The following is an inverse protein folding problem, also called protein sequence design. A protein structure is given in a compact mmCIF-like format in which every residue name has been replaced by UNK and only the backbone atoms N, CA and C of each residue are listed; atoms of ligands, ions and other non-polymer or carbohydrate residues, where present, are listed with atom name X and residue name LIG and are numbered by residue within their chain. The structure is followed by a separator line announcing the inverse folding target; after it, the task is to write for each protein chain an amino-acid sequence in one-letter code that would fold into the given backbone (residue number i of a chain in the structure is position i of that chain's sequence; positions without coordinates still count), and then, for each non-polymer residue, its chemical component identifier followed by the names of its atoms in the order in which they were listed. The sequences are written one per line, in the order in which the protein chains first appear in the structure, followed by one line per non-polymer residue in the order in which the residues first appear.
data_IF_956988441077
#
_entry.id   IF_956988441077
#
_cell.length_a   1.000
_cell.length_b   1.000
_cell.length_c   1.000
_cell.angle_alpha   90.00
_cell.angle_beta   90.00
_cell.angle_gamma   90.00
#
_symmetry.space_group_name_H-M   'P 1'
#
loop_
_entity.id
_entity.type
_entity.pdbx_description
1 polymer ?
#
# COMPACT_ATOMS: atom_id res chain seq x y z
N UNK A 1 15.92 7.17 -6.82
CA UNK A 1 14.05 7.16 -7.11
C UNK A 1 13.75 8.71 -7.59
N UNK A 2 13.86 9.97 -6.16
CA UNK A 2 13.10 11.05 -6.32
C UNK A 2 13.98 11.85 -7.80
N UNK A 3 14.79 11.42 -8.21
CA UNK A 3 15.28 12.07 -9.41
C UNK A 3 14.72 11.57 -10.81
N UNK A 4 14.42 10.48 -10.95
CA UNK A 4 13.43 9.28 -11.46
C UNK A 4 11.98 9.59 -11.43
N UNK A 5 11.78 10.11 -10.27
CA UNK A 5 10.17 10.42 -9.97
C UNK A 5 10.01 11.51 -9.53
N UNK A 6 10.28 12.75 -10.44
CA UNK A 6 9.97 14.27 -9.47
C UNK A 6 8.64 14.51 -9.28
N UNK A 7 7.75 14.07 -9.85
CA UNK A 7 6.17 14.30 -9.60
C UNK A 7 5.73 13.65 -8.81
N UNK A 8 6.09 12.66 -8.09
CA UNK A 8 5.30 11.18 -6.90
C UNK A 8 5.85 11.62 -5.65
N UNK A 9 4.49 11.37 -5.10
CA UNK A 9 4.91 10.94 -3.61
C UNK A 9 5.80 9.57 -2.98
N UNK A 10 6.45 10.10 -2.25
CA UNK A 10 8.01 8.66 -2.12
C UNK A 10 7.36 8.72 -0.63
N UNK A 11 7.24 7.15 0.05
CA UNK A 11 6.49 6.85 1.45
C UNK A 11 7.65 6.00 1.52
N UNK A 12 7.97 5.77 2.78
CA UNK A 12 8.80 4.94 3.41
C UNK A 12 8.47 3.83 4.62
N UNK A 13 8.44 2.64 4.68
CA UNK A 13 8.28 1.61 5.85
C UNK A 13 9.63 1.29 6.64
N UNK A 14 10.30 1.81 7.26
CA UNK A 14 11.42 1.22 7.52
C UNK A 14 11.89 1.22 9.38
N UNK A 15 12.50 -0.17 10.15
CA UNK A 15 13.19 0.15 11.37
C UNK A 15 14.32 -0.13 11.35
N UNK A 16 14.89 0.07 12.48
CA UNK A 16 16.63 -0.52 12.42
C UNK A 16 17.09 -1.68 13.49
N UNK A 17 17.61 -2.69 13.04
CA UNK A 17 17.84 -3.53 14.12
C UNK A 17 18.55 -3.55 15.17
N UNK A 18 17.95 -3.95 16.65
CA UNK A 18 18.82 -3.89 17.76
C UNK A 18 20.03 -4.94 17.85
N UNK A 19 21.23 -4.83 18.14
CA UNK A 19 22.60 -5.53 18.78
C UNK A 19 22.71 -5.37 17.02
N UNK A 20 23.33 -3.96 17.22
CA UNK A 20 23.85 -3.71 15.94
C UNK A 20 24.37 -2.11 16.19
N UNK A 21 25.17 -1.68 15.21
CA UNK A 21 25.66 -0.16 15.31
C UNK A 21 24.33 0.96 15.20
N UNK A 22 24.55 1.68 15.91
CA UNK A 22 23.64 2.28 16.55
C UNK A 22 23.76 3.98 16.21
N UNK A 23 25.15 4.02 15.68
CA UNK A 23 25.41 5.36 14.96
C UNK A 23 24.71 5.88 13.70
N UNK A 24 24.10 5.24 13.14
CA UNK A 24 23.37 4.79 11.63
C UNK A 24 22.01 5.02 11.98
N UNK A 25 21.43 4.95 12.75
CA UNK A 25 20.33 5.29 13.44
C UNK A 25 19.49 6.94 12.71
N UNK A 26 20.49 8.02 13.90
CA UNK A 26 20.12 9.17 13.34
C UNK A 26 20.51 9.54 12.07
N UNK A 27 21.44 8.87 11.25
CA UNK A 27 21.06 9.30 9.64
C UNK A 27 20.00 8.84 8.77
N UNK A 28 19.74 7.23 9.14
CA UNK A 28 18.85 6.87 8.74
C UNK A 28 17.52 7.40 8.56
N UNK A 29 17.06 8.25 10.11
CA UNK A 29 16.35 9.24 10.33
C UNK A 29 16.11 10.40 9.11
N UNK A 30 17.56 11.37 8.87
CA UNK A 30 18.21 12.35 8.42
C UNK A 30 17.62 11.72 6.70
N UNK A 31 17.83 11.32 6.32
CA UNK A 31 17.93 10.35 4.51
C UNK A 31 16.49 10.22 4.86
N UNK A 32 15.56 9.74 4.76
CA UNK A 32 14.29 9.59 5.34
C UNK A 32 13.13 10.81 5.09
N UNK A 33 13.62 11.45 5.96
CA UNK A 33 13.13 13.06 6.20
C UNK A 33 13.67 13.73 4.98
N UNK A 34 14.98 13.77 4.69
CA UNK A 34 15.61 14.02 3.28
C UNK A 34 14.30 13.89 2.26
N UNK A 35 14.30 12.84 2.07
CA UNK A 35 14.03 11.91 0.44
C UNK A 35 12.28 11.72 0.68
N UNK A 36 11.79 11.33 1.92
CA UNK A 36 10.84 11.08 1.65
C UNK A 36 9.50 11.84 2.11
N UNK A 37 8.28 12.05 1.66
CA UNK A 37 6.77 13.12 2.01
C UNK A 37 6.30 12.11 3.02
N UNK A 38 6.77 10.73 3.32
CA UNK A 38 6.07 10.34 4.48
C UNK A 38 6.94 9.16 4.94
N UNK A 39 7.04 9.45 6.23
CA UNK A 39 7.79 7.89 6.92
C UNK A 39 7.20 6.88 7.98
N UNK A 40 6.88 5.99 7.83
CA UNK A 40 6.29 4.55 8.37
C UNK A 40 7.50 3.91 9.17
N UNK A 41 7.44 4.60 10.64
CA UNK A 41 8.83 4.40 11.73
C UNK A 41 8.62 3.20 12.45
N UNK A 42 8.93 1.78 12.42
CA UNK A 42 8.96 0.66 13.04
C UNK A 42 9.28 -0.50 13.87
N UNK A 43 8.98 -1.05 13.96
CA UNK A 43 10.46 -2.10 14.56
C UNK A 43 10.78 -2.97 13.56
N UNK A 44 11.92 -3.52 13.33
CA UNK A 44 12.73 -4.34 12.56
C UNK A 44 13.00 -5.80 13.80
N UNK A 45 13.88 -6.22 13.91
CA UNK A 45 14.22 -6.96 14.97
C UNK A 45 15.33 -6.69 15.86
N UNK A 46 14.27 -5.99 17.46
CA UNK A 46 15.00 -5.60 18.22
C UNK A 46 15.71 -5.80 18.70
N UNK A 47 15.91 -7.25 18.80
CA UNK A 47 16.61 -8.21 19.48
C UNK A 47 16.57 -8.45 21.00
N UNK A 48 17.71 -8.19 21.93
CA UNK A 48 17.60 -7.66 23.43
C UNK A 48 17.21 -6.16 23.19
N UNK A 49 17.38 -5.05 22.65
CA UNK A 49 17.40 -3.84 22.89
C UNK A 49 15.96 -3.01 22.94
N UNK A 50 15.88 -2.25 23.51
CA UNK A 50 14.45 -2.19 24.18
C UNK A 50 13.71 -1.06 22.19
N UNK A 51 12.60 -1.43 22.01
CA UNK A 51 12.52 -1.23 20.56
C UNK A 51 12.07 0.27 20.36
N UNK A 52 11.78 0.76 21.48
CA UNK A 52 11.29 2.32 21.74
C UNK A 52 12.51 3.08 21.73
N UNK A 53 13.36 2.83 22.65
CA UNK A 53 14.84 3.49 22.25
C UNK A 53 15.33 3.37 21.07
N UNK A 54 15.44 2.20 20.10
CA UNK A 54 15.81 2.27 18.29
C UNK A 54 14.93 3.18 18.05
N UNK A 55 13.64 3.33 17.86
CA UNK A 55 13.13 4.38 17.13
C UNK A 55 12.74 5.56 17.76
N UNK A 56 13.01 5.52 18.86
CA UNK A 56 13.60 7.01 19.45
C UNK A 56 15.09 8.02 19.08
N UNK A 57 15.59 6.97 18.78
CA UNK A 57 17.46 7.86 17.97
C UNK A 57 16.95 7.92 16.71
N UNK A 58 16.22 7.48 15.94
CA UNK A 58 15.80 7.51 14.43
C UNK A 58 15.07 8.45 14.56
N UNK A 59 14.12 9.19 14.95
CA UNK A 59 13.16 10.06 14.77
C UNK A 59 13.43 11.42 15.30
N UNK A 60 14.26 11.23 16.07
CA UNK A 60 15.08 12.70 16.80
C UNK A 60 14.99 13.17 14.92
N UNK A 61 15.56 13.07 14.06
CA UNK A 61 15.95 13.70 12.83
C UNK A 61 14.72 13.40 11.82
N UNK A 62 13.66 13.35 12.09
CA UNK A 62 12.53 12.88 11.26
C UNK A 62 11.74 14.39 11.90
N UNK A 63 10.91 15.05 10.31
CA UNK A 63 9.86 16.10 10.77
C UNK A 63 8.27 15.51 11.19
N UNK A 64 8.16 16.11 12.37
CA UNK A 64 6.61 15.38 12.92
C UNK A 64 5.72 15.33 11.88
N UNK A 65 5.69 16.25 11.11
CA UNK A 65 4.66 16.43 9.92
C UNK A 65 4.96 15.25 9.03
N UNK A 66 5.83 14.47 9.09
CA UNK A 66 5.84 13.60 7.97
C UNK A 66 6.21 12.16 8.63
N UNK A 67 6.15 11.93 9.77
CA UNK A 67 6.42 10.80 10.51
C UNK A 67 4.97 10.29 11.16
N UNK A 68 5.05 8.89 11.37
CA UNK A 68 3.71 7.76 11.78
C UNK A 68 4.72 6.89 12.29
N UNK A 69 5.04 6.88 13.72
CA UNK A 69 5.37 6.10 14.81
C UNK A 69 4.42 5.07 15.13
N UNK A 70 4.53 3.65 14.28
CA UNK A 70 3.67 2.84 14.65
C UNK A 70 4.78 1.18 14.93
N UNK A 71 4.77 0.88 16.41
CA UNK A 71 5.50 -0.02 16.57
C UNK A 71 5.38 -1.52 16.13
N UNK A 72 4.49 -2.10 15.82
CA UNK A 72 4.05 -3.00 14.90
C UNK A 72 4.17 -2.85 13.28
N UNK A 73 5.16 -3.89 12.87
CA UNK A 73 5.51 -3.81 11.64
C UNK A 73 4.02 -4.05 10.40
N UNK A 74 3.49 -4.80 10.96
CA UNK A 74 2.16 -5.23 9.66
C UNK A 74 1.00 -3.78 9.48
N UNK A 75 0.99 -3.77 10.96
CA UNK A 75 0.15 -2.21 11.03
C UNK A 75 0.99 -1.30 10.52
N UNK A 76 2.26 -1.07 10.18
CA UNK A 76 2.94 0.13 9.58
C UNK A 76 2.95 0.04 8.25
N UNK A 77 3.37 -1.65 7.56
CA UNK A 77 2.98 -1.86 6.34
C UNK A 77 1.60 -1.70 5.92
N UNK A 78 0.61 -2.30 6.21
CA UNK A 78 -1.01 -1.79 6.46
C UNK A 78 -1.34 -0.32 5.98
N UNK A 79 -1.04 0.18 7.16
CA UNK A 79 -1.27 1.93 7.04
C UNK A 79 -0.59 2.55 5.94
N UNK A 80 0.86 2.27 5.34
CA UNK A 80 1.57 3.13 4.42
C UNK A 80 0.64 2.26 3.08
N UNK A 81 0.49 1.19 3.34
CA UNK A 81 -0.44 0.92 1.55
C UNK A 81 -1.58 1.40 1.72
N UNK A 82 -2.55 1.67 2.46
CA UNK A 82 -3.61 2.29 2.50
C UNK A 82 -3.53 3.83 2.55
N UNK A 83 -2.16 4.82 2.90
CA UNK A 83 -2.45 6.11 2.48
C UNK A 83 -1.92 6.23 1.33
N UNK A 84 -1.25 5.15 0.67
CA UNK A 84 -0.79 5.60 -0.79
C UNK A 84 -2.08 5.84 -1.58
N UNK A 85 -1.55 7.04 -2.99
CA UNK A 85 -2.74 7.42 -4.19
C UNK A 85 -2.24 7.02 -5.52
N UNK A 86 -2.96 6.90 -6.14
CA UNK A 86 -2.34 6.84 -7.32
C UNK A 86 -0.93 7.40 -7.89
N UNK A 87 -0.25 6.14 -8.70
CA UNK A 87 1.09 7.36 -8.52
C UNK A 87 2.30 7.53 -7.35
N UNK A 88 1.61 7.57 -6.65
CA UNK A 88 2.40 7.46 -5.33
C UNK A 88 3.45 5.93 -5.08
N UNK A 89 4.76 6.34 -4.42
CA UNK A 89 6.09 5.18 -4.62
C UNK A 89 5.86 4.97 -2.67
N UNK A 90 5.60 3.79 -3.06
CA UNK A 90 5.99 3.04 -1.04
C UNK A 90 7.25 1.93 -1.88
N UNK A 91 8.16 2.52 -0.51
CA UNK A 91 9.25 1.60 0.25
C UNK A 91 9.26 0.54 1.26
N UNK A 92 9.35 -0.28 1.36
CA UNK A 92 9.57 -0.95 2.37
C UNK A 92 11.00 -1.55 2.74
N UNK A 93 11.52 -1.05 3.43
CA UNK A 93 13.20 -1.44 3.77
C UNK A 93 13.31 -2.14 4.97
N UNK A 94 14.29 -2.35 5.08
CA UNK A 94 15.11 -3.16 6.44
C UNK A 94 14.96 -4.81 6.18
N UNK A 95 14.24 -5.41 6.36
CA UNK A 95 14.13 -6.83 6.32
C UNK A 95 14.04 -7.28 4.75
N UNK A 96 13.81 -7.41 4.13
CA UNK A 96 14.44 -7.51 2.82
C UNK A 96 13.74 -9.19 2.47
N UNK A 97 14.16 -10.53 2.15
CA UNK A 97 14.00 -11.75 2.44
C UNK A 97 13.87 -11.73 3.13
N UNK A 98 13.95 -11.52 4.45
CA UNK A 98 13.88 -12.12 5.79
C UNK A 98 12.50 -12.88 5.95
N UNK A 99 12.22 -13.92 6.97
CA UNK A 99 10.99 -14.67 6.98
C UNK A 99 10.50 -14.31 8.76
N UNK A 100 11.46 -13.52 9.40
CA UNK A 100 11.03 -13.78 10.81
C UNK A 100 11.49 -12.52 11.42
N UNK A 101 10.74 -12.49 12.41
CA UNK A 101 10.96 -10.49 13.19
C UNK A 101 11.15 -11.38 14.63
N UNK A 102 12.53 -11.00 15.39
CA UNK A 102 13.35 -11.11 16.26
C UNK A 102 12.73 -10.20 17.60
N UNK A 103 12.46 -10.77 18.49
CA UNK A 103 12.65 -9.93 19.72
C UNK A 103 13.25 -10.61 21.35
N UNK A 104 13.85 -10.28 21.34
CA UNK A 104 14.75 -11.12 22.44
C UNK A 104 14.97 -12.27 21.76
N UNK A 105 14.56 -13.59 22.98
CA UNK A 105 14.33 -14.81 22.38
C UNK A 105 13.37 -15.49 21.58
N UNK A 106 12.64 -14.94 21.33
CA UNK A 106 11.51 -15.08 20.78
C UNK A 106 11.77 -14.76 18.92
N UNK A 107 11.31 -15.09 18.18
CA UNK A 107 11.42 -15.15 16.80
C UNK A 107 10.14 -15.45 16.23
N UNK A 108 9.29 -14.93 15.56
CA UNK A 108 8.03 -14.60 14.98
C UNK A 108 8.01 -14.75 13.48
N UNK A 109 7.55 -15.70 13.13
CA UNK A 109 7.22 -15.97 11.38
C UNK A 109 6.65 -14.57 11.04
N UNK A 110 7.65 -13.73 10.17
CA UNK A 110 6.89 -12.56 9.38
C UNK A 110 7.62 -12.43 7.68
N UNK A 111 7.39 -11.38 7.16
CA UNK A 111 7.45 -11.45 5.72
C UNK A 111 6.61 -9.95 5.49
N UNK A 112 7.67 -9.12 4.94
CA UNK A 112 7.10 -7.78 4.30
C UNK A 112 6.30 -8.33 3.00
N UNK A 113 6.73 -9.27 2.30
CA UNK A 113 6.63 -9.36 0.78
C UNK A 113 4.97 -9.99 1.32
N UNK A 114 4.68 -10.70 2.17
CA UNK A 114 3.29 -11.34 2.61
C UNK A 114 2.40 -10.40 3.03
N UNK A 115 2.81 -9.41 3.69
CA UNK A 115 2.15 -8.51 4.20
C UNK A 115 1.82 -7.10 3.21
N UNK A 116 2.75 -7.22 2.38
CA UNK A 116 2.57 -6.22 1.08
C UNK A 116 1.22 -6.72 0.10
N UNK A 117 1.68 -8.09 0.01
CA UNK A 117 0.77 -8.80 -1.23
C UNK A 117 -0.60 -9.00 -0.59
N UNK A 118 -0.89 -9.13 0.25
CA UNK A 118 -1.90 -8.88 1.28
C UNK A 118 -2.75 -7.96 1.30
N UNK A 119 -2.20 -6.89 1.75
CA UNK A 119 -2.56 -5.44 1.75
C UNK A 119 -3.20 -4.90 0.57
N UNK A 120 -2.31 -5.28 -0.54
CA UNK A 120 -3.14 -4.53 -1.77
C UNK A 120 -3.87 -5.80 -2.38
N UNK A 121 -3.79 -6.87 -1.90
CA UNK A 121 -5.24 -7.38 -2.36
C UNK A 121 -6.88 -7.19 -1.52
N UNK A 122 -6.60 -6.60 -0.21
CA UNK A 122 -7.25 -6.36 0.14
C UNK A 122 -8.17 -4.35 -0.17
N UNK A 123 -7.02 -3.52 -0.23
CA UNK A 123 -7.02 -2.62 -0.92
C UNK A 123 -7.58 -2.09 -2.08
N UNK A 124 -7.23 -3.43 -3.19
CA UNK A 124 -7.97 -3.73 -4.39
C UNK A 124 -9.36 -3.88 -4.23
N UNK A 125 -9.86 -4.52 -3.59
CA UNK A 125 -11.18 -5.44 -3.33
C UNK A 125 -11.91 -4.26 -2.75
N UNK A 126 -11.20 -3.50 -1.73
CA UNK A 126 -12.13 -2.02 -1.51
C UNK A 126 -12.35 -1.34 -2.78
N UNK A 127 -11.48 -0.95 -3.12
CA UNK A 127 -11.77 0.27 -4.02
C UNK A 127 -12.51 -0.54 -5.31
N UNK A 128 -12.28 -1.87 -5.57
CA UNK A 128 -13.25 -2.29 -6.49
C UNK A 128 -14.79 -2.24 -6.12
N UNK A 129 -15.08 -2.27 -4.93
CA UNK A 129 -16.21 -2.38 -4.28
C UNK A 129 -16.41 -0.86 -4.00
N UNK A 130 -16.17 -0.18 -4.14
CA UNK A 130 -16.29 0.98 -3.58
C UNK A 130 -16.37 2.11 -4.60
N UNK A 131 -16.43 1.45 -6.60
CA UNK A 131 -16.49 2.68 -7.53
C UNK A 131 -17.74 2.52 -7.20
N UNK A 132 -18.51 4.00 -6.67
CA UNK A 132 -19.96 4.40 -6.39
C UNK A 132 -20.38 4.44 -8.09
N UNK A 133 -21.35 4.13 -8.19
CA UNK A 133 -22.29 3.82 -9.43
C UNK A 133 -22.53 5.39 -9.94
N UNK A 134 -22.24 6.37 -9.41
CA UNK A 134 -22.06 7.93 -9.88
C UNK A 134 -21.07 7.89 -10.49
N UNK A 135 -19.83 7.14 -10.37
CA UNK A 135 -18.82 7.70 -11.25
C UNK A 135 -18.79 6.92 -12.60
N UNK A 136 -19.42 6.03 -12.91
CA UNK A 136 -19.81 5.19 -14.05
C UNK A 136 -20.96 5.70 -14.63
N UNK A 137 -21.96 6.52 -13.86
CA UNK A 137 -22.96 7.17 -14.30
C UNK A 137 -22.71 8.61 -15.12
N UNK A 138 -21.42 9.23 -14.50
CA UNK A 138 -21.18 10.63 -15.00
C UNK A 138 -19.76 10.24 -16.48
N UNK A 139 -19.19 8.62 -15.86
CA UNK A 139 -18.62 7.83 -17.43
C UNK A 139 -19.06 7.77 -18.33
N UNK A 140 -20.72 7.28 -18.22
CA UNK A 140 -21.16 6.66 -19.15
C UNK A 140 -22.05 7.57 -19.98
N UNK A 141 -22.03 8.85 -19.51
CA UNK A 141 -23.41 10.24 -19.54
C UNK A 141 -24.84 9.03 -19.64
N UNK A 142 -25.07 7.83 -18.87
CA UNK A 142 -26.27 7.13 -18.74
C UNK A 142 -26.95 7.75 -17.16
N UNK A 143 -28.41 7.95 -18.22
CA UNK A 143 -29.47 8.55 -17.31
C UNK A 143 -30.49 7.27 -15.99
N UNK A 144 -30.19 5.86 -16.67
CA UNK A 144 -31.21 5.28 -15.88
C UNK A 144 -29.99 3.91 -15.19
N UNK A 145 -29.27 4.66 -14.18
CA UNK A 145 -28.50 4.05 -13.80
C UNK A 145 -28.75 4.29 -12.06
N UNK A 146 -29.71 3.12 -11.29
CA UNK A 146 -29.77 3.40 -10.12
C UNK A 146 -28.19 3.56 -9.00
N UNK A 147 -28.44 4.65 -8.27
CA UNK A 147 -27.65 5.33 -7.28
C UNK A 147 -27.34 3.67 -5.75
N UNK A 148 -28.54 3.08 -6.03
CA UNK A 148 -28.35 2.15 -5.00
C UNK A 148 -27.79 0.40 -5.42
N UNK A 149 -27.27 0.23 -6.71
CA UNK A 149 -26.72 -1.02 -7.36
C UNK A 149 -25.25 -0.80 -6.45
N UNK A 150 -24.52 -1.85 -6.30
CA UNK A 150 -23.29 -1.71 -6.08
C UNK A 150 -22.68 -2.61 -7.11
N UNK A 151 -21.48 -2.33 -7.45
CA UNK A 151 -20.75 -3.19 -8.56
C UNK A 151 -19.50 -3.57 -7.34
N UNK A 152 -19.37 -4.85 -7.98
CA UNK A 152 -18.70 -5.75 -7.18
C UNK A 152 -17.17 -6.03 -8.17
N UNK A 153 -17.26 -5.57 -9.38
CA UNK A 153 -15.97 -5.65 -10.41
C UNK A 153 -16.72 -5.66 -11.43
N UNK A 154 -15.28 -5.52 -12.35
CA UNK A 154 -15.94 -5.03 -14.29
C UNK A 154 -14.92 -5.68 -14.48
N UNK A 155 -15.94 -5.94 -16.18
CA UNK A 155 -15.32 -7.11 -17.36
C UNK A 155 -15.61 -6.73 -18.31
N UNK A 156 -15.00 -7.04 -19.61
CA UNK A 156 -14.50 -6.75 -20.67
C UNK A 156 -15.01 -7.87 -21.47
N UNK A 157 -14.98 -9.09 -20.53
CA UNK A 157 -15.22 -10.68 -21.65
C UNK A 157 -16.27 -10.87 -21.11
N UNK A 158 -17.39 -10.92 -21.64
CA UNK A 158 -18.74 -11.78 -21.30
C UNK A 158 -18.78 -12.87 -20.60
N UNK A 159 -18.20 -13.62 -20.93
CA UNK A 159 -17.88 -15.24 -20.50
C UNK A 159 -17.47 -14.99 -19.02
N UNK A 160 -16.83 -14.04 -18.59
CA UNK A 160 -16.43 -13.95 -16.83
C UNK A 160 -17.36 -12.78 -16.28
N UNK A 161 -18.38 -12.60 -16.57
CA UNK A 161 -19.67 -11.37 -16.28
C UNK A 161 -20.14 -12.62 -14.63
N UNK A 162 -20.01 -12.13 -13.30
CA UNK A 162 -20.76 -12.83 -12.28
C UNK A 162 -21.73 -11.64 -11.67
N UNK A 163 -22.94 -12.24 -11.34
CA UNK A 163 -23.83 -11.06 -10.52
C UNK A 163 -22.81 -10.28 -9.76
N UNK A 164 -24.04 -8.90 -10.08
CA UNK A 164 -23.41 -7.32 -9.33
C UNK A 164 -21.72 -6.89 -10.28
N UNK A 165 -21.60 -7.10 -11.33
CA UNK A 165 -20.44 -7.16 -12.44
C UNK A 165 -21.12 -6.14 -13.58
N UNK A 166 -20.42 -5.42 -14.02
CA UNK A 166 -20.25 -4.34 -14.83
C UNK A 166 -19.44 -4.80 -16.09
N UNK A 167 -20.27 -5.12 -17.02
CA UNK A 167 -19.25 -5.28 -18.20
C UNK A 167 -19.32 -4.27 -19.68
N UNK A 168 -18.13 -3.77 -20.36
CA UNK A 168 -17.67 -2.86 -20.48
C UNK A 168 -18.19 -3.63 -21.99
N UNK A 169 -18.96 -3.25 -22.88
CA UNK A 169 -18.88 -3.35 -24.47
C UNK A 169 -18.01 -2.61 -25.18
N UNK A 170 -16.95 -2.91 -25.76
CA UNK A 170 -15.89 -2.23 -26.46
C UNK A 170 -15.76 -2.77 -27.96
N UNK A 171 -16.52 -1.58 -28.70
CA UNK A 171 -16.03 -2.07 -30.34
C UNK A 171 -14.98 -1.80 -30.43
N UNK A 172 -14.29 -3.02 -30.96
CA UNK A 172 -13.08 -3.72 -31.39
C UNK A 172 -12.98 -3.70 -33.11
N UNK A 173 -11.77 -3.75 -33.93
CA UNK A 173 -11.95 -3.90 -35.08
C UNK A 173 -12.13 -4.99 -35.55
N UNK A 174 -12.43 -6.04 -35.07
CA UNK A 174 -13.07 -7.47 -35.85
C UNK A 174 -14.58 -8.21 -34.90
N UNK A 175 -14.55 -7.52 -33.66
CA UNK A 175 -15.87 -7.74 -33.06
C UNK A 175 -16.36 -6.30 -32.18
N UNK A 176 -18.19 -6.57 -32.19
CA UNK A 176 -18.80 -5.52 -31.52
C UNK A 176 -18.97 -6.02 -29.79
N UNK A 177 -18.63 -5.70 -28.75
CA UNK A 177 -19.36 -5.68 -27.61
C UNK A 177 -20.28 -5.83 -27.65
N UNK A 178 -20.96 -5.18 -28.27
CA UNK A 178 -22.82 -4.52 -27.78
C UNK A 178 -23.13 -5.98 -28.37
N UNK A 179 -23.08 -6.65 -29.06
CA UNK A 179 -23.70 -7.48 -29.38
C UNK A 179 -23.65 -8.86 -28.48
N UNK A 180 -23.16 -8.71 -27.35
CA UNK A 180 -22.99 -9.83 -25.98
C UNK A 180 -23.78 -9.00 -24.63
N UNK A 181 -24.27 -7.76 -24.95
CA UNK A 181 -25.23 -7.27 -23.98
C UNK A 181 -26.44 -7.46 -23.55
N UNK A 182 -27.14 -8.61 -24.80
CA UNK A 182 -28.73 -9.44 -25.04
C UNK A 182 -28.85 -10.73 -24.46
N UNK A 183 -27.29 -11.31 -23.74
CA UNK A 183 -27.26 -12.41 -23.07
C UNK A 183 -26.81 -12.37 -21.41
#
# INVERSE_FOLDING_TARGET
LKEQFKNRKISIVFGCGGDRDKTKRPMMGKIANQYCDRVYLTDDNPRYENPKIIRSSIKKNINKSKLYEISDRAKAINRAIFDLNTGDILIVAGKGHEKIQEYKKIKKLFSDQQQILRNIKIKNKTLSSSIKLNILKELSNSKNISSKLRVNNASINSKEIKKNNVFFAIKGKNKDGNLFVKE
#
